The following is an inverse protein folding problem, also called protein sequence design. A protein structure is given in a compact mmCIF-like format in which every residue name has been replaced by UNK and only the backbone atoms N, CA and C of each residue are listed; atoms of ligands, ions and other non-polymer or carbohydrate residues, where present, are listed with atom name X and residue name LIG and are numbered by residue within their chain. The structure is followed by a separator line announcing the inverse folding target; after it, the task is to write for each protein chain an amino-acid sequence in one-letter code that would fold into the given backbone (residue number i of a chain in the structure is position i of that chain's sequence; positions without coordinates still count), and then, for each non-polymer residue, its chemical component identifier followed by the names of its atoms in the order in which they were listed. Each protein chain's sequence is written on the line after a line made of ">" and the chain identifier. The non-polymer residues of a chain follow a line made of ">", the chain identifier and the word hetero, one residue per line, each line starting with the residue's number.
data_IF_911045682486
#
_entry.id   IF_911045682486
#
_cell.length_a   1.000
_cell.length_b   1.000
_cell.length_c   1.000
_cell.angle_alpha   90.00
_cell.angle_beta   90.00
_cell.angle_gamma   90.00
#
_symmetry.space_group_name_H-M   'P 1'
#
loop_
_entity.id
_entity.type
_entity.pdbx_description
1 polymer ?
#
# COMPACT_ATOMS: atom_id res chain seq x y z
N UNK A 1 -3.26 2.96 -0.70
CA UNK A 1 -4.79 1.94 -0.97
C UNK A 1 -5.44 2.86 -1.88
N UNK A 2 -6.49 2.31 -2.95
CA UNK A 2 -7.21 2.92 -3.69
C UNK A 2 -8.15 1.87 -4.24
N UNK A 3 -9.64 1.85 -3.71
CA UNK A 3 -10.95 1.35 -3.99
C UNK A 3 -11.18 1.29 -5.50
N UNK A 4 -10.84 2.39 -5.84
CA UNK A 4 -11.56 2.95 -7.44
C UNK A 4 -10.95 3.38 -8.33
N UNK A 5 -9.28 3.11 -7.76
CA UNK A 5 -8.08 3.37 -9.06
C UNK A 5 -7.50 4.48 -9.89
N UNK A 6 -8.48 5.65 -8.84
CA UNK A 6 -8.46 6.90 -9.43
C UNK A 6 -7.75 7.70 -8.13
N UNK A 7 -8.07 7.58 -6.93
CA UNK A 7 -8.29 8.33 -5.61
C UNK A 7 -7.33 7.33 -4.82
N UNK A 8 -6.97 7.79 -3.70
CA UNK A 8 -6.03 7.11 -2.36
C UNK A 8 -7.83 6.99 -1.31
N UNK A 9 -7.66 6.07 -0.90
CA UNK A 9 -8.74 5.36 -0.14
C UNK A 9 -8.09 5.59 1.45
N UNK A 10 -9.13 6.06 2.48
CA UNK A 10 -9.30 6.99 3.81
C UNK A 10 -9.18 5.39 4.21
N UNK A 11 -9.86 4.66 4.43
CA UNK A 11 -9.73 3.34 4.89
C UNK A 11 -9.99 1.90 4.36
N UNK A 12 -10.23 0.44 4.96
CA UNK A 12 -9.95 -0.59 4.10
C UNK A 12 -8.47 -1.18 4.23
N UNK A 13 -8.63 -1.74 3.41
CA UNK A 13 -7.05 -3.01 3.17
C UNK A 13 -6.62 -2.84 1.47
N UNK A 14 -5.07 -2.91 1.21
CA UNK A 14 -4.69 -3.28 -0.01
C UNK A 14 -5.18 -4.31 -0.38
N UNK A 15 -6.20 -5.46 -0.22
CA UNK A 15 -7.36 -6.00 -1.40
C UNK A 15 -7.67 -5.68 -2.13
N UNK A 16 -7.89 -4.14 -1.73
CA UNK A 16 -9.01 -3.40 -2.55
C UNK A 16 -8.77 -3.02 -3.86
N UNK A 17 -7.35 -2.86 -3.76
CA UNK A 17 -6.35 -1.94 -4.77
C UNK A 17 -5.69 -0.70 -4.18
N UNK A 18 -4.83 -0.53 -4.95
CA UNK A 18 -3.68 0.66 -4.82
C UNK A 18 -3.04 1.10 -6.11
N UNK A 19 -2.66 2.26 -5.64
CA UNK A 19 -1.69 3.63 -6.53
C UNK A 19 -0.83 3.39 -6.75
N UNK A 20 0.15 3.39 -7.68
CA UNK A 20 2.02 3.69 -7.64
C UNK A 20 2.17 5.06 -8.08
N UNK A 21 2.51 6.43 -7.41
CA UNK A 21 2.36 7.16 -8.34
C UNK A 21 3.64 8.33 -7.77
N UNK A 22 3.80 9.83 -8.33
CA UNK A 22 4.79 10.60 -7.99
C UNK A 22 4.47 11.34 -7.02
N UNK A 23 4.73 10.98 -5.94
CA UNK A 23 4.15 12.47 -4.47
C UNK A 23 5.27 13.15 -4.34
N UNK A 24 4.63 14.52 -5.36
CA UNK A 24 6.13 15.60 -5.66
C UNK A 24 6.05 16.15 -3.99
N UNK A 25 5.25 16.37 -3.30
CA UNK A 25 4.68 17.42 -2.05
C UNK A 25 5.15 16.29 -0.76
N UNK A 26 4.95 15.32 -0.63
CA UNK A 26 4.85 14.35 0.10
C UNK A 26 3.97 14.36 1.37
N UNK A 27 2.73 14.22 0.63
CA UNK A 27 1.64 14.15 1.34
C UNK A 27 0.59 12.97 1.72
N UNK A 28 1.69 11.88 0.84
CA UNK A 28 0.89 10.34 0.57
C UNK A 28 -0.74 10.42 -0.05
N UNK A 29 -1.08 11.31 -0.50
CA UNK A 29 -2.55 11.47 -1.31
C UNK A 29 -2.07 11.80 -2.77
N UNK A 30 -2.90 10.98 -3.61
CA UNK A 30 -2.63 11.89 -5.02
C UNK A 30 -3.59 12.50 -5.37
N UNK A 31 -2.73 13.68 -5.26
CA UNK A 31 -3.14 15.11 -6.30
C UNK A 31 -3.55 15.52 -7.49
N UNK A 32 -3.97 16.57 -7.61
CA UNK A 32 -4.15 16.68 -9.40
C UNK A 32 -3.16 17.32 -9.70
N UNK A 33 -2.59 16.24 -11.12
CA UNK A 33 -1.65 16.66 -11.38
C UNK A 33 0.06 15.70 -11.33
N UNK A 34 -0.44 14.79 -10.18
CA UNK A 34 0.40 14.17 -9.89
C UNK A 34 0.38 13.11 -11.34
N UNK A 35 1.33 12.40 -11.22
CA UNK A 35 1.69 11.39 -12.18
C UNK A 35 1.03 9.55 -11.81
N UNK A 36 0.18 9.39 -11.92
CA UNK A 36 0.13 7.80 -11.55
C UNK A 36 0.78 7.11 -12.71
N UNK A 37 1.28 6.01 -12.23
CA UNK A 37 2.65 5.13 -12.71
C UNK A 37 1.41 4.01 -12.35
N UNK A 38 1.26 3.21 -11.78
CA UNK A 38 1.04 1.77 -11.88
C UNK A 38 -0.99 1.87 -11.21
N UNK A 39 -2.30 1.17 -11.77
CA UNK A 39 -3.48 1.31 -10.81
C UNK A 39 -3.33 -0.39 -10.56
N UNK A 40 -3.96 -1.10 -9.75
CA UNK A 40 -3.71 -2.21 -8.88
C UNK A 40 -5.33 -2.05 -8.90
N UNK A 41 -6.29 -3.12 -9.30
CA UNK A 41 -7.41 -3.36 -9.64
C UNK A 41 -7.83 -4.11 -7.72
N UNK A 42 -8.82 -4.05 -7.37
CA UNK A 42 -9.01 -4.99 -6.34
C UNK A 42 -8.68 -6.17 -7.02
N UNK A 43 -8.19 -7.09 -5.69
CA UNK A 43 -7.91 -8.65 -6.08
C UNK A 43 -9.09 -9.28 -5.76
N UNK A 44 -9.13 -10.43 -6.41
CA UNK A 44 -9.85 -11.21 -6.52
C UNK A 44 -10.50 -12.22 -5.06
N UNK A 45 -11.92 -12.15 -5.31
CA UNK A 45 -12.44 -13.03 -3.80
C UNK A 45 -11.69 -14.11 -3.45
N UNK A 46 -11.43 -13.79 -2.04
CA UNK A 46 -11.04 -14.66 -0.85
C UNK A 46 -9.75 -14.39 -0.92
N UNK A 47 -9.29 -13.14 -1.42
CA UNK A 47 -7.87 -12.98 -0.66
C UNK A 47 -7.77 -11.52 0.30
N UNK A 48 -7.76 -11.54 1.44
CA UNK A 48 -7.18 -10.42 1.85
C UNK A 48 -5.92 -9.85 2.36
N UNK A 49 -5.59 -8.58 1.71
CA UNK A 49 -4.27 -8.29 2.32
C UNK A 49 -4.87 -6.82 2.94
N UNK A 50 -3.98 -6.94 4.05
CA UNK A 50 -3.87 -5.65 4.99
C UNK A 50 -2.53 -5.92 5.66
N UNK A 51 -1.99 -4.23 6.16
CA UNK A 51 -0.92 -3.92 6.58
C UNK A 51 -1.04 -3.30 8.12
N UNK A 52 0.05 -4.00 8.59
CA UNK A 52 -0.05 -3.08 10.54
C UNK A 52 0.67 -1.23 10.13
N UNK A 53 0.52 -0.71 11.07
CA UNK A 53 0.02 0.56 11.76
C UNK A 53 0.84 1.00 10.23
N UNK A 54 2.20 0.76 10.38
CA UNK A 54 3.28 2.14 9.28
C UNK A 54 3.08 1.46 8.14
N UNK A 55 2.06 0.78 7.80
CA UNK A 55 2.01 0.21 6.14
C UNK A 55 0.42 0.32 5.87
N UNK A 56 -0.20 0.24 6.43
CA UNK A 56 -1.83 0.46 6.79
C UNK A 56 -2.69 1.36 5.64
N UNK A 57 -1.63 2.55 5.41
CA UNK A 57 -2.40 3.51 4.37
C UNK A 57 -1.53 3.38 2.93
N UNK A 58 -0.42 3.77 3.16
CA UNK A 58 0.79 4.08 2.45
C UNK A 58 1.65 3.10 2.62
N UNK A 59 2.88 3.23 1.27
CA UNK A 59 3.92 3.15 1.37
C UNK A 59 4.53 3.98 0.53
N UNK A 60 6.28 4.77 1.24
CA UNK A 60 6.92 5.36 -0.04
C UNK A 60 7.92 5.70 -0.01
N UNK A 61 8.65 5.88 -0.85
CA UNK A 61 9.91 5.63 -1.28
C UNK A 61 10.63 6.94 -1.53
N UNK A 62 12.09 7.21 -0.78
CA UNK A 62 12.70 8.71 -1.50
C UNK A 62 13.64 7.55 -2.95
N UNK A 63 13.96 8.69 -3.52
CA UNK A 63 15.24 8.63 -4.63
C UNK A 63 16.39 7.67 -4.10
N UNK A 64 16.55 7.53 -3.23
CA UNK A 64 17.52 7.08 -2.60
C UNK A 64 17.38 5.26 -2.84
N UNK A 65 15.98 4.49 -2.88
CA UNK A 65 15.18 3.47 -2.61
C UNK A 65 14.72 3.02 -1.02
N UNK A 66 15.32 4.34 -0.12
CA UNK A 66 14.77 4.09 1.32
C UNK A 66 13.72 4.31 1.42
N UNK A 67 12.64 3.42 2.19
CA UNK A 67 11.67 3.84 2.59
C UNK A 67 11.12 4.89 3.72
N UNK A 68 10.20 6.01 3.50
CA UNK A 68 9.78 6.74 4.50
C UNK A 68 8.82 6.88 5.00
N UNK A 69 8.08 7.52 5.95
CA UNK A 69 6.60 8.26 6.53
C UNK A 69 6.74 9.59 6.04
N UNK A 70 5.76 10.71 5.40
CA UNK A 70 5.92 11.77 5.16
C UNK A 70 6.33 12.37 6.47
N UNK A 71 6.47 11.99 7.58
CA UNK A 71 7.38 12.89 8.75
C UNK A 71 8.64 12.71 8.40
N UNK A 72 9.19 12.30 7.27
CA UNK A 72 10.80 11.88 7.18
C UNK A 72 11.05 10.58 7.66
N UNK A 73 10.63 10.30 8.90
CA UNK A 73 11.17 8.61 9.51
C UNK A 73 11.52 7.98 8.67
N UNK A 74 12.09 6.72 9.28
CA UNK A 74 12.08 5.13 8.56
C UNK A 74 10.82 4.76 8.41
N UNK A 75 10.07 4.18 7.82
CA UNK A 75 8.78 3.11 7.36
C UNK A 75 9.08 1.84 7.16
N UNK A 76 8.95 1.51 8.17
CA UNK A 76 8.73 -0.15 8.50
C UNK A 76 7.85 -0.75 8.74
N UNK A 77 7.20 -2.01 7.83
CA UNK A 77 5.55 -2.44 8.40
C UNK A 77 5.70 -3.92 7.65
N UNK A 78 4.65 -4.90 7.87
CA UNK A 78 3.85 -5.81 7.19
C UNK A 78 2.75 -5.85 6.51
N UNK A 79 3.21 -6.10 5.17
CA UNK A 79 1.73 -6.65 4.48
C UNK A 79 1.36 -7.98 4.89
N UNK A 80 -0.11 -8.44 4.80
CA UNK A 80 -0.07 -10.21 5.56
C UNK A 80 -1.03 -9.93 4.83
N UNK A 81 -0.84 -11.25 3.56
CA UNK A 81 -1.56 -11.60 3.06
C UNK A 81 -2.61 -13.37 3.55
N UNK A 82 -3.59 -12.94 3.43
CA UNK A 82 -4.19 -14.41 3.79
C UNK A 82 -5.15 -15.23 2.87
N UNK A 83 -5.05 -16.27 2.86
CA UNK A 83 -6.00 -16.62 1.59
C UNK A 83 -6.86 -17.07 2.18
N UNK A 84 -8.47 -16.63 2.67
CA UNK A 84 -9.90 -17.12 2.98
C UNK A 84 -10.46 -18.01 2.53
N UNK A 85 -10.41 -18.59 0.97
CA UNK A 85 -10.45 -19.67 0.44
C UNK A 85 -9.82 -20.46 1.25
N UNK A 86 -8.81 -21.10 1.55
CA UNK A 86 -7.67 -21.98 1.95
C UNK A 86 -8.58 -22.54 3.08
N UNK A 87 -8.77 -23.75 3.29
CA UNK A 87 -9.36 -24.92 4.02
C UNK A 87 -8.02 -24.44 5.44
N UNK A 88 -7.15 -24.35 5.32
CA UNK A 88 -6.25 -23.63 6.39
C UNK A 88 -5.11 -22.63 6.78
N UNK A 89 -6.50 -21.37 6.08
CA UNK A 89 -5.93 -20.08 6.41
C UNK A 89 -4.53 -19.95 5.68
N UNK A 90 -3.76 -20.19 4.51
CA UNK A 90 -2.71 -20.38 4.16
C UNK A 90 -2.55 -18.52 4.36
N UNK A 91 -1.20 -17.54 5.29
CA UNK A 91 -1.02 -16.47 5.41
C UNK A 91 0.38 -16.59 4.39
N UNK A 92 0.80 -15.35 4.16
CA UNK A 92 2.41 -14.58 3.80
C UNK A 92 2.21 -13.40 4.41
N UNK A 93 3.52 -13.07 4.74
CA UNK A 93 3.92 -11.78 5.02
C UNK A 93 4.78 -11.25 3.93
N UNK A 94 4.73 -10.11 3.58
CA UNK A 94 5.33 -9.38 2.53
C UNK A 94 5.77 -7.78 3.46
N UNK A 95 7.39 -8.13 3.98
CA UNK A 95 8.12 -7.16 5.12
C UNK A 95 8.37 -5.93 4.15
N UNK A 96 8.37 -4.75 4.67
CA UNK A 96 9.15 -3.48 4.18
C UNK A 96 9.62 -3.37 5.18
N UNK A 97 11.23 -3.37 4.75
CA UNK A 97 12.17 -2.88 5.05
C UNK A 97 12.70 -1.49 5.10
N UNK A 98 13.43 -0.63 5.84
CA UNK A 98 14.00 0.97 5.47
C UNK A 98 15.00 0.87 4.82
N UNK A 99 15.87 -0.30 4.32
CA UNK A 99 16.98 -0.78 3.20
C UNK A 99 17.15 -1.84 2.84
#
# INVERSE_FOLDING_TARGET
>A
MSATGTSCAASGGWHQGWLVFHDVNNNAVLDAGEMVILARQAQSAGLLLTGNTPVSKYISYSPSGATKLISGAFQAGTLTLCNESAVSGAAREVVVSST
#
